data_IF_007177228608
#
_entry.id   IF_007177228608
#
_cell.length_a   1.000
_cell.length_b   1.000
_cell.length_c   1.000
_cell.angle_alpha   90.00
_cell.angle_beta   90.00
_cell.angle_gamma   90.00
#
_symmetry.space_group_name_H-M   'P 1'
#
loop_
_entity.id
_entity.type
_entity.pdbx_description
1 polymer ?
#
# COMPACT_ATOMS: atom_id res chain seq x y z
N UNK A 1 -14.75 -3.13 -24.07
CA UNK A 1 -16.32 -4.05 -23.97
C UNK A 1 -16.98 -5.08 -24.45
N UNK A 2 -17.44 -4.59 -26.17
CA UNK A 2 -18.29 -5.69 -26.70
C UNK A 2 -17.43 -7.00 -26.90
N UNK A 3 -16.18 -6.91 -27.81
CA UNK A 3 -15.37 -8.22 -27.55
C UNK A 3 -15.24 -9.63 -26.41
N UNK A 4 -15.58 -8.91 -25.52
CA UNK A 4 -15.82 -9.70 -24.22
C UNK A 4 -17.56 -10.53 -24.08
N UNK A 5 -18.38 -9.48 -24.24
CA UNK A 5 -19.93 -10.12 -24.66
C UNK A 5 -20.05 -11.35 -25.54
N UNK A 6 -19.34 -10.96 -26.90
CA UNK A 6 -19.73 -11.95 -27.77
C UNK A 6 -18.72 -13.17 -27.58
N UNK A 7 -17.95 -13.30 -26.67
CA UNK A 7 -17.16 -14.62 -26.24
C UNK A 7 -18.01 -15.51 -25.19
N UNK A 8 -18.95 -14.45 -24.59
CA UNK A 8 -19.80 -15.11 -23.76
C UNK A 8 -21.05 -15.76 -23.88
N UNK A 9 -21.31 -15.02 -24.97
CA UNK A 9 -22.87 -15.82 -25.84
C UNK A 9 -22.77 -16.87 -27.05
N UNK A 10 -21.36 -16.49 -27.32
CA UNK A 10 -20.97 -17.98 -27.97
C UNK A 10 -20.90 -19.10 -26.84
N UNK A 11 -19.93 -18.80 -26.08
CA UNK A 11 -19.80 -20.17 -24.73
C UNK A 11 -21.42 -20.16 -24.09
N UNK A 12 -22.13 -19.90 -23.89
CA UNK A 12 -23.70 -19.94 -23.70
C UNK A 12 -24.19 -20.84 -24.36
N UNK A 13 -24.33 -20.51 -25.83
CA UNK A 13 -24.73 -21.32 -26.62
C UNK A 13 -24.30 -23.06 -27.17
N UNK A 14 -22.63 -22.88 -26.95
CA UNK A 14 -22.06 -24.15 -27.36
C UNK A 14 -22.64 -24.87 -25.88
N UNK A 15 -22.61 -24.51 -24.52
CA UNK A 15 -23.26 -24.98 -23.46
C UNK A 15 -24.63 -25.57 -23.54
N UNK A 16 -25.48 -24.78 -24.14
CA UNK A 16 -26.92 -24.93 -24.57
C UNK A 16 -27.00 -26.27 -25.47
N UNK A 17 -26.20 -25.97 -26.71
CA UNK A 17 -26.57 -26.89 -27.78
C UNK A 17 -25.59 -28.88 -27.64
N UNK A 18 -24.36 -28.34 -26.53
CA UNK A 18 -24.34 -29.74 -25.49
C UNK A 18 -25.45 -30.42 -24.53
N UNK A 19 -25.97 -29.68 -24.05
CA UNK A 19 -27.18 -30.06 -23.04
C UNK A 19 -27.99 -31.00 -24.07
N UNK A 20 -28.46 -30.00 -24.69
CA UNK A 20 -29.55 -30.56 -25.73
C UNK A 20 -29.38 -32.10 -26.48
N UNK A 21 -28.16 -32.14 -26.94
CA UNK A 21 -27.42 -33.08 -27.18
C UNK A 21 -27.73 -34.26 -26.26
N UNK A 22 -26.91 -34.20 -24.96
CA UNK A 22 -27.22 -34.73 -24.27
C UNK A 22 -28.65 -35.60 -23.51
N UNK A 23 -29.60 -34.52 -24.09
CA UNK A 23 -31.30 -34.79 -23.76
C UNK A 23 -31.63 -35.47 -24.90
N UNK A 24 -31.13 -35.70 -25.84
CA UNK A 24 -31.64 -36.42 -27.27
C UNK A 24 -31.60 -37.89 -26.54
N UNK A 25 -30.05 -37.83 -26.75
CA UNK A 25 -29.10 -39.17 -26.88
C UNK A 25 -29.90 -40.11 -25.27
N UNK A 26 -30.44 -39.25 -24.48
CA UNK A 26 -30.83 -39.95 -23.17
C UNK A 26 -32.60 -40.34 -23.51
N UNK A 27 -33.05 -39.30 -24.31
CA UNK A 27 -34.84 -39.60 -25.09
C UNK A 27 -34.65 -41.16 -25.98
N UNK A 28 -33.67 -41.00 -26.48
CA UNK A 28 -33.67 -41.97 -27.56
C UNK A 28 -33.63 -43.58 -26.64
N UNK A 29 -32.95 -43.70 -25.65
CA UNK A 29 -32.88 -44.85 -24.79
C UNK A 29 -33.91 -45.34 -24.18
N UNK A 30 -35.03 -44.69 -23.55
CA UNK A 30 -35.85 -44.22 -22.69
C UNK A 30 -37.45 -45.63 -23.70
N UNK A 31 -37.43 -44.56 -25.15
CA UNK A 31 -38.16 -45.29 -25.28
C UNK A 31 -38.86 -46.72 -25.79
N UNK A 32 -37.88 -47.98 -25.56
CA UNK A 32 -37.91 -49.34 -25.32
C UNK A 32 -37.74 -50.08 -24.02
N UNK A 33 -38.09 -49.63 -23.47
CA UNK A 33 -38.59 -50.55 -21.98
C UNK A 33 -39.77 -51.46 -22.29
N UNK A 34 -39.57 -52.71 -22.59
CA UNK A 34 -40.82 -53.80 -22.82
C UNK A 34 -41.14 -53.69 -21.35
N UNK A 35 -42.36 -54.10 -20.88
CA UNK A 35 -43.46 -54.61 -19.89
C UNK A 35 -42.56 -56.12 -19.26
N UNK A 36 -42.24 -55.68 -18.28
CA UNK A 36 -41.39 -56.95 -17.24
C UNK A 36 -42.44 -58.09 -17.49
N UNK A 37 -42.18 -59.16 -17.41
CA UNK A 37 -42.47 -60.38 -17.48
C UNK A 37 -42.84 -61.00 -16.15
N UNK A 38 -44.17 -61.83 -15.75
CA UNK A 38 -44.23 -62.97 -14.34
C UNK A 38 -42.70 -63.14 -13.50
N UNK A 39 -42.66 -63.05 -12.31
CA UNK A 39 -41.21 -63.36 -11.96
C UNK A 39 -40.96 -65.15 -11.74
N UNK A 40 -41.45 -65.67 -12.75
CA UNK A 40 -41.47 -67.45 -12.65
C UNK A 40 -40.65 -67.80 -13.86
N UNK A 41 -40.12 -66.69 -14.94
CA UNK A 41 -39.03 -67.37 -15.93
C UNK A 41 -38.01 -66.60 -15.96
N UNK A 42 -36.93 -66.48 -15.23
CA UNK A 42 -36.16 -65.36 -16.11
C UNK A 42 -34.97 -66.25 -16.36
N UNK A 43 -35.36 -66.71 -17.80
CA UNK A 43 -34.09 -66.77 -18.50
C UNK A 43 -32.65 -66.72 -18.59
N UNK A 44 -32.00 -67.09 -18.35
CA UNK A 44 -30.41 -66.39 -18.67
C UNK A 44 -30.33 -65.31 -19.56
N UNK A 45 -31.42 -65.31 -20.70
CA UNK A 45 -31.35 -64.04 -21.78
C UNK A 45 -31.96 -62.82 -21.23
N UNK A 46 -32.45 -63.10 -20.25
CA UNK A 46 -33.31 -62.09 -19.68
C UNK A 46 -32.16 -61.56 -18.47
N UNK A 47 -31.40 -61.92 -17.85
CA UNK A 47 -30.22 -61.47 -16.98
C UNK A 47 -29.41 -61.05 -18.10
N UNK A 48 -28.52 -61.45 -19.20
CA UNK A 48 -28.09 -60.86 -20.29
C UNK A 48 -28.01 -59.52 -21.01
N UNK A 49 -29.75 -59.29 -20.97
CA UNK A 49 -30.58 -58.22 -21.27
C UNK A 49 -30.73 -57.07 -19.93
N UNK A 50 -30.81 -57.50 -18.91
CA UNK A 50 -30.70 -56.49 -17.70
C UNK A 50 -29.34 -56.12 -17.19
N UNK A 51 -28.61 -57.06 -17.33
CA UNK A 51 -27.15 -56.33 -17.37
C UNK A 51 -26.38 -55.63 -18.07
N UNK A 52 -27.03 -55.44 -19.35
CA UNK A 52 -26.46 -54.67 -20.37
C UNK A 52 -27.08 -53.82 -20.24
N UNK A 53 -28.59 -53.16 -20.19
CA UNK A 53 -29.05 -51.56 -19.61
C UNK A 53 -28.59 -51.20 -18.52
N UNK A 54 -28.51 -51.94 -17.36
CA UNK A 54 -27.61 -51.74 -16.09
C UNK A 54 -26.29 -50.51 -16.21
N UNK A 55 -25.58 -51.65 -16.99
CA UNK A 55 -24.14 -51.15 -17.83
C UNK A 55 -24.56 -49.37 -18.76
N UNK A 56 -25.00 -49.90 -19.11
CA UNK A 56 -25.62 -48.34 -20.30
C UNK A 56 -25.76 -47.35 -19.08
N UNK A 57 -26.69 -47.16 -18.22
CA UNK A 57 -27.00 -46.19 -17.34
C UNK A 57 -26.33 -45.87 -16.55
N UNK A 58 -24.87 -47.26 -16.14
CA UNK A 58 -24.20 -46.58 -15.13
C UNK A 58 -22.83 -46.27 -16.02
N UNK A 59 -22.60 -46.62 -17.36
CA UNK A 59 -22.04 -45.57 -18.20
C UNK A 59 -22.42 -43.81 -18.33
N UNK A 60 -23.62 -44.08 -18.98
CA UNK A 60 -24.13 -42.53 -19.19
C UNK A 60 -24.38 -41.61 -17.63
N UNK A 61 -24.59 -42.51 -17.07
CA UNK A 61 -24.47 -41.68 -15.52
C UNK A 61 -22.73 -41.04 -15.28
N UNK A 62 -21.42 -41.75 -15.28
CA UNK A 62 -20.38 -41.83 -15.04
C UNK A 62 -19.84 -40.45 -16.05
N UNK A 63 -20.44 -40.91 -17.63
CA UNK A 63 -19.82 -39.87 -18.58
C UNK A 63 -20.58 -38.23 -18.29
N UNK A 64 -22.04 -38.13 -17.81
CA UNK A 64 -22.73 -37.26 -17.58
C UNK A 64 -22.06 -36.74 -16.31
N UNK A 65 -21.26 -37.21 -15.27
CA UNK A 65 -20.59 -36.89 -14.07
C UNK A 65 -19.55 -35.82 -14.79
N UNK A 66 -18.42 -36.70 -15.55
CA UNK A 66 -17.19 -36.30 -16.39
C UNK A 66 -17.69 -35.00 -17.15
N UNK A 67 -18.37 -35.05 -17.80
CA UNK A 67 -19.24 -34.20 -18.09
C UNK A 67 -19.45 -32.71 -17.73
N UNK A 68 -19.98 -32.46 -16.77
CA UNK A 68 -20.74 -32.00 -15.83
C UNK A 68 -19.22 -31.45 -14.93
N UNK A 69 -18.41 -31.85 -14.66
CA UNK A 69 -17.05 -31.93 -13.80
C UNK A 69 -16.08 -31.09 -15.06
N UNK A 70 -15.96 -31.55 -15.99
CA UNK A 70 -14.84 -30.96 -16.82
C UNK A 70 -16.11 -29.36 -17.60
N UNK A 71 -16.65 -28.94 -17.75
CA UNK A 71 -17.83 -28.22 -17.56
C UNK A 71 -17.89 -26.97 -16.40
N UNK A 72 -17.97 -27.32 -15.27
CA UNK A 72 -17.68 -26.76 -14.56
C UNK A 72 -16.20 -26.28 -14.25
N UNK A 73 -15.19 -27.12 -14.26
CA UNK A 73 -13.51 -26.90 -14.44
C UNK A 73 -13.72 -25.26 -15.43
N UNK A 74 -14.10 -25.79 -16.74
CA UNK A 74 -13.99 -24.81 -17.77
C UNK A 74 -14.53 -23.10 -17.76
N UNK A 75 -15.57 -23.35 -16.73
CA UNK A 75 -16.37 -22.40 -16.60
C UNK A 75 -15.48 -21.45 -15.13
N UNK A 76 -14.77 -22.17 -14.22
CA UNK A 76 -13.85 -21.66 -13.54
C UNK A 76 -12.75 -21.35 -14.25
N UNK A 77 -12.18 -21.69 -14.92
CA UNK A 77 -11.25 -21.36 -15.64
C UNK A 77 -11.43 -20.11 -16.66
N UNK A 78 -12.79 -19.85 -17.14
CA UNK A 78 -13.11 -18.96 -17.88
C UNK A 78 -13.14 -17.73 -16.90
N UNK A 79 -14.09 -17.91 -16.24
CA UNK A 79 -14.32 -17.00 -15.05
C UNK A 79 -12.87 -16.29 -14.47
N UNK A 80 -11.75 -17.52 -14.18
CA UNK A 80 -10.28 -16.77 -13.57
C UNK A 80 -9.86 -16.37 -14.48
N UNK A 81 -10.03 -16.67 -15.86
CA UNK A 81 -9.41 -15.47 -17.02
C UNK A 81 -10.01 -14.21 -16.92
N UNK A 82 -11.46 -14.26 -17.20
CA UNK A 82 -12.31 -13.10 -17.17
C UNK A 82 -11.83 -11.67 -15.98
N UNK A 83 -11.55 -12.47 -14.52
CA UNK A 83 -10.94 -11.37 -13.85
C UNK A 83 -9.56 -11.04 -13.90
N UNK A 84 -8.46 -11.73 -14.75
CA UNK A 84 -7.71 -11.57 -14.95
C UNK A 84 -7.35 -9.96 -15.08
N UNK A 85 -6.52 -9.02 -14.53
CA UNK A 85 -6.66 -7.64 -14.96
C UNK A 85 -5.66 -7.22 -16.02
N UNK A 86 -5.47 -6.72 -16.96
CA UNK A 86 -5.18 -7.09 -18.54
C UNK A 86 -3.60 -6.11 -18.05
N UNK A 87 -2.44 -6.87 -17.94
CA UNK A 87 -1.14 -5.87 -18.09
C UNK A 87 -1.57 -4.31 -19.25
N UNK A 88 -1.27 -3.43 -18.38
CA UNK A 88 -1.63 -2.10 -19.40
C UNK A 88 0.15 -1.58 -19.75
N UNK A 89 0.16 -1.44 -20.76
CA UNK A 89 1.46 -1.37 -21.93
C UNK A 89 1.53 0.49 -21.98
N UNK A 90 2.29 0.82 -21.34
CA UNK A 90 2.32 2.75 -21.50
C UNK A 90 1.93 2.95 -20.11
N UNK A 91 1.46 4.26 -20.04
CA UNK A 91 1.40 5.12 -18.99
C UNK A 91 -0.58 4.67 -18.41
N UNK A 92 -0.58 4.66 -17.12
CA UNK A 92 -1.40 4.47 -16.38
C UNK A 92 -2.11 5.81 -15.82
N UNK A 93 -2.70 6.73 -16.43
CA UNK A 93 -2.75 8.08 -15.88
C UNK A 93 -4.46 8.31 -14.69
N UNK A 94 -4.41 8.76 -13.69
CA UNK A 94 -5.59 8.75 -12.99
C UNK A 94 -6.16 10.20 -12.89
N UNK A 95 -5.12 11.48 -12.90
CA UNK A 95 -5.32 12.53 -13.51
C UNK A 95 -5.80 13.27 -14.38
N UNK A 96 -6.29 13.94 -14.87
CA UNK A 96 -7.53 14.60 -16.35
C UNK A 96 -6.25 15.78 -16.73
N UNK A 97 -5.60 16.18 -15.71
CA UNK A 97 -4.57 16.91 -16.30
C UNK A 97 -3.04 16.60 -16.53
N UNK A 98 -3.14 15.43 -16.81
CA UNK A 98 -1.91 14.49 -17.05
C UNK A 98 -2.46 13.84 -18.62
N UNK A 99 -1.70 14.28 -19.94
CA UNK A 99 -2.16 13.34 -21.27
C UNK A 99 -1.07 12.36 -20.43
N UNK A 100 -1.87 10.94 -21.48
CA UNK A 100 -0.69 9.48 -21.86
C UNK A 100 0.42 10.11 -22.52
N UNK A 101 0.66 10.99 -23.75
CA UNK A 101 1.18 10.99 -24.64
C UNK A 101 2.61 12.03 -24.32
N UNK A 102 1.87 13.51 -23.92
CA UNK A 102 2.53 14.13 -22.97
C UNK A 102 3.29 13.91 -21.88
N UNK A 103 2.78 12.74 -21.35
CA UNK A 103 3.56 12.15 -19.68
C UNK A 103 4.68 11.39 -21.08
N UNK A 104 4.81 10.38 -21.66
CA UNK A 104 5.59 9.55 -22.29
C UNK A 104 6.46 10.30 -23.16
N UNK A 105 6.53 10.90 -24.08
CA UNK A 105 7.34 12.38 -24.56
C UNK A 105 8.17 12.77 -23.36
N UNK A 106 7.90 13.43 -22.16
CA UNK A 106 8.36 13.82 -20.96
C UNK A 106 9.84 12.84 -20.62
N UNK A 107 9.11 11.68 -20.26
CA UNK A 107 9.89 10.94 -20.31
C UNK A 107 10.79 10.25 -20.81
N UNK A 108 10.55 10.30 -21.77
CA UNK A 108 11.68 10.00 -22.69
C UNK A 108 12.96 10.60 -22.80
N UNK A 109 12.66 12.35 -22.48
CA UNK A 109 13.89 13.40 -22.64
C UNK A 109 14.24 13.54 -21.41
N UNK A 110 15.20 12.43 -20.92
CA UNK A 110 16.28 12.69 -19.44
C UNK A 110 17.08 13.93 -19.16
N UNK A 111 17.21 14.32 -20.53
CA UNK A 111 17.73 15.11 -20.34
C UNK A 111 17.54 16.89 -19.53
N UNK A 112 16.43 16.81 -19.96
CA UNK A 112 15.11 18.07 -19.26
C UNK A 112 15.12 17.79 -17.47
N UNK A 113 15.51 16.75 -17.37
CA UNK A 113 15.16 16.15 -15.71
C UNK A 113 15.92 17.06 -14.80
N UNK A 114 15.19 17.71 -13.72
CA UNK A 114 16.06 17.89 -12.46
C UNK A 114 15.93 16.98 -11.29
N UNK A 115 17.51 16.74 -11.01
CA UNK A 115 17.66 15.41 -10.22
C UNK A 115 17.16 16.34 -8.53
N UNK A 116 15.77 15.92 -7.92
CA UNK A 116 15.63 15.83 -6.75
C UNK A 116 16.18 15.00 -5.80
N UNK A 117 16.37 14.18 -5.46
CA UNK A 117 17.18 13.15 -4.79
C UNK A 117 17.76 11.97 -5.55
N UNK A 118 18.31 10.90 -5.11
CA UNK A 118 19.08 9.32 -4.99
C UNK A 118 19.03 9.09 -3.75
N UNK A 119 18.27 8.09 -3.78
CA UNK A 119 18.18 7.33 -2.13
C UNK A 119 18.09 5.51 -3.14
N UNK A 120 18.48 5.00 -1.94
CA UNK A 120 19.13 3.30 -2.21
C UNK A 120 17.83 2.88 -2.88
N UNK A 121 16.18 3.16 -2.61
CA UNK A 121 14.86 2.83 -3.02
C UNK A 121 14.51 3.72 -4.75
N UNK A 122 15.60 4.20 -5.34
CA UNK A 122 15.02 4.74 -6.08
C UNK A 122 15.39 6.32 -6.55
N UNK A 123 15.84 6.71 -7.72
CA UNK A 123 15.73 8.13 -8.46
C UNK A 123 14.65 9.11 -7.92
N UNK A 124 14.57 10.61 -7.77
CA UNK A 124 13.55 11.14 -7.61
C UNK A 124 13.62 12.47 -8.67
N UNK A 125 13.20 13.10 -9.97
CA UNK A 125 12.94 13.94 -11.00
C UNK A 125 12.33 14.78 -10.63
N UNK A 126 12.14 16.16 -10.97
CA UNK A 126 11.55 17.16 -11.46
C UNK A 126 11.63 16.90 -12.88
N UNK A 127 10.09 16.79 -13.09
CA UNK A 127 10.01 17.07 -15.02
C UNK A 127 8.88 18.14 -15.26
N UNK A 128 9.00 19.05 -15.93
CA UNK A 128 7.91 19.81 -16.85
C UNK A 128 7.69 19.45 -17.94
N UNK A 129 5.90 19.01 -17.90
CA UNK A 129 5.47 19.02 -19.48
C UNK A 129 5.15 19.89 -20.09
N UNK A 130 4.54 19.77 -21.41
CA UNK A 130 4.26 20.35 -22.47
C UNK A 130 3.58 21.78 -21.89
N UNK A 131 2.21 21.22 -20.86
CA UNK A 131 1.66 22.56 -20.50
C UNK A 131 2.10 23.16 -19.33
N UNK A 132 3.45 23.06 -19.22
CA UNK A 132 4.04 23.58 -17.69
C UNK A 132 3.94 23.45 -16.72
N UNK A 133 2.79 21.98 -15.97
CA UNK A 133 2.64 21.71 -15.33
C UNK A 133 4.14 20.91 -14.82
N UNK A 134 4.44 21.33 -13.59
CA UNK A 134 5.58 20.49 -13.39
C UNK A 134 5.12 18.69 -12.37
N UNK A 135 5.81 17.85 -12.21
CA UNK A 135 5.85 16.91 -11.78
C UNK A 135 6.93 16.19 -10.76
N UNK A 136 7.21 15.26 -9.94
CA UNK A 136 7.94 14.80 -9.50
C UNK A 136 7.97 13.32 -9.95
N UNK A 137 8.84 12.80 -10.63
CA UNK A 137 8.88 11.70 -11.08
C UNK A 137 9.91 10.54 -10.09
N UNK A 138 9.38 9.79 -9.45
CA UNK A 138 9.79 8.80 -8.78
C UNK A 138 10.49 7.33 -9.47
N UNK A 139 11.74 7.07 -9.71
CA UNK A 139 12.05 5.86 -10.14
C UNK A 139 12.39 4.55 -9.75
N UNK A 140 11.22 3.65 -9.35
CA UNK A 140 11.93 2.37 -8.49
C UNK A 140 12.09 0.82 -9.37
N UNK A 141 12.63 0.08 -8.30
CA UNK A 141 12.55 -1.53 -8.96
C UNK A 141 11.74 -2.10 -7.77
N UNK A 142 10.49 -2.57 -8.25
CA UNK A 142 9.45 -3.88 -7.61
C UNK A 142 10.35 -4.74 -7.05
N UNK A 143 10.64 -5.29 -5.78
CA UNK A 143 10.80 -6.56 -5.22
C UNK A 143 9.83 -7.64 -5.51
N UNK A 144 9.75 -8.01 -5.96
CA UNK A 144 8.57 -9.16 -6.18
C UNK A 144 9.22 -10.07 -6.68
N UNK A 145 9.49 -11.71 -5.99
CA UNK A 145 10.11 -12.60 -6.06
C UNK A 145 9.37 -12.85 -8.11
N UNK A 146 10.31 -12.83 -9.00
CA UNK A 146 9.76 -13.26 -10.58
C UNK A 146 9.23 -12.16 -10.70
N UNK A 147 9.42 -10.66 -10.63
CA UNK A 147 9.06 -9.71 -10.91
C UNK A 147 8.83 -8.81 -12.18
N UNK A 148 9.70 -10.27 -13.63
CA UNK A 148 9.47 -10.38 -14.92
C UNK A 148 7.98 -11.15 -14.87
N UNK A 149 7.54 -11.80 -13.72
CA UNK A 149 6.32 -12.39 -14.30
C UNK A 149 4.79 -12.02 -15.04
N UNK A 150 4.19 -11.75 -15.66
CA UNK A 150 2.68 -11.14 -15.87
C UNK A 150 1.38 -10.89 -14.42
N UNK A 151 2.17 -12.33 -13.38
CA UNK A 151 1.25 -12.89 -12.30
C UNK A 151 1.86 -11.27 -11.34
N UNK A 152 3.30 -11.29 -10.73
CA UNK A 152 4.10 -9.75 -10.23
C UNK A 152 3.47 -8.37 -10.93
N UNK A 153 3.74 -8.47 -11.53
CA UNK A 153 2.97 -7.25 -12.75
C UNK A 153 1.60 -6.93 -12.34
N UNK A 154 0.45 -7.42 -12.38
CA UNK A 154 -0.90 -7.56 -12.30
C UNK A 154 -1.01 -7.38 -10.70
N UNK A 155 -0.01 -8.12 -9.26
CA UNK A 155 -0.40 -7.56 -8.51
C UNK A 155 0.08 -6.17 -8.00
N UNK A 156 1.77 -5.69 -8.74
CA UNK A 156 1.96 -4.50 -8.02
C UNK A 156 1.14 -3.40 -8.72
N UNK A 157 0.09 -3.66 -10.22
CA UNK A 157 -0.89 -2.67 -11.03
C UNK A 157 -1.82 -2.78 -9.90
N UNK A 158 -2.28 -3.49 -9.35
CA UNK A 158 -3.50 -3.35 -8.33
C UNK A 158 -3.17 -2.35 -7.11
N UNK A 159 -1.84 -2.73 -6.69
CA UNK A 159 -2.07 -2.04 -5.31
C UNK A 159 -1.28 -0.82 -5.65
N UNK A 160 -0.76 -0.11 -7.09
CA UNK A 160 -0.44 1.03 -7.31
C UNK A 160 -2.19 1.49 -7.40
N UNK A 161 -3.27 0.96 -8.16
CA UNK A 161 -4.56 1.25 -8.14
C UNK A 161 -5.53 1.80 -7.04
N UNK A 162 -4.96 0.90 -6.20
CA UNK A 162 -5.68 1.43 -5.00
C UNK A 162 -4.93 2.84 -3.47
N UNK A 163 -3.41 2.58 -4.50
CA UNK A 163 -2.63 3.86 -3.76
C UNK A 163 -3.04 5.43 -4.70
N UNK A 164 -3.55 4.63 -5.99
CA UNK A 164 -4.60 6.08 -6.53
C UNK A 164 -5.83 6.81 -6.35
N UNK A 165 -6.08 5.35 -5.85
CA UNK A 165 -7.70 6.23 -5.31
C UNK A 165 -7.52 7.08 -3.63
N UNK A 166 -6.25 7.01 -3.26
CA UNK A 166 -6.40 7.69 -1.87
C UNK A 166 -6.36 9.46 -2.23
N UNK A 167 -7.20 9.62 -1.68
CA UNK A 167 -8.01 11.27 -1.82
C UNK A 167 -7.38 11.69 0.03
N UNK A 168 -6.82 12.79 0.42
CA UNK A 168 -6.48 13.05 1.85
C UNK A 168 -5.85 14.26 1.10
N UNK A 169 -5.79 15.73 2.21
CA UNK A 169 -5.05 16.38 2.35
C UNK A 169 -3.63 16.54 2.26
N UNK A 170 -3.76 15.63 3.65
CA UNK A 170 -2.17 15.43 3.88
C UNK A 170 -2.04 13.95 3.20
N UNK A 171 -2.25 13.57 2.09
CA UNK A 171 -0.99 12.46 1.43
C UNK A 171 -0.78 12.79 0.00
N UNK A 172 0.00 12.70 -0.24
CA UNK A 172 0.70 12.78 -2.05
C UNK A 172 -0.17 11.93 -2.95
N UNK A 173 -0.73 12.51 -3.93
CA UNK A 173 -1.80 11.54 -4.76
C UNK A 173 -0.40 11.05 -5.43
N UNK A 174 -0.55 9.76 -5.73
CA UNK A 174 -0.45 9.00 -6.98
C UNK A 174 -1.34 9.70 -8.57
N UNK A 175 -0.72 10.36 -9.24
CA UNK A 175 -1.39 11.01 -10.89
C UNK A 175 -1.08 9.94 -11.84
N UNK A 176 -0.03 9.35 -11.87
CA UNK A 176 0.25 8.75 -12.95
C UNK A 176 1.05 7.36 -12.15
N UNK A 177 1.14 6.27 -13.04
CA UNK A 177 2.49 5.45 -13.14
C UNK A 177 2.80 4.68 -14.41
N UNK A 178 3.87 4.98 -14.67
CA UNK A 178 4.43 3.50 -16.55
C UNK A 178 5.48 2.60 -15.81
N UNK A 179 5.06 1.59 -16.57
CA UNK A 179 5.76 0.31 -16.37
C UNK A 179 6.46 0.20 -17.20
N UNK A 180 8.22 0.60 -17.27
CA UNK A 180 8.92 -0.27 -18.20
C UNK A 180 9.73 -1.44 -17.87
N UNK A 181 9.54 -2.36 -18.25
CA UNK A 181 9.99 -3.78 -18.22
C UNK A 181 10.30 -4.25 -16.52
N UNK A 182 10.99 -3.63 -15.99
CA UNK A 182 11.07 -4.17 -14.31
C UNK A 182 10.76 -3.05 -13.84
N UNK A 183 11.28 -1.79 -14.01
CA UNK A 183 11.42 -0.80 -13.62
C UNK A 183 9.88 0.36 -13.33
N UNK A 184 9.41 1.08 -12.70
CA UNK A 184 7.94 1.50 -12.45
C UNK A 184 8.80 3.30 -12.54
N UNK A 185 7.75 4.04 -12.88
CA UNK A 185 7.93 5.19 -12.66
C UNK A 185 6.33 5.87 -12.51
N UNK A 186 6.49 6.05 -10.29
CA UNK A 186 5.53 6.85 -9.91
C UNK A 186 5.42 8.36 -10.42
N UNK A 187 4.49 8.73 -10.61
CA UNK A 187 4.10 10.31 -10.74
C UNK A 187 2.93 10.96 -10.17
N UNK A 188 4.06 12.08 -9.03
CA UNK A 188 3.02 12.86 -8.22
C UNK A 188 3.41 13.95 -8.58
N UNK A 189 2.60 15.19 -7.39
CA UNK A 189 2.88 16.92 -7.76
C UNK A 189 4.27 17.25 -7.47
N UNK A 190 4.51 17.83 -7.80
CA UNK A 190 6.07 18.50 -7.41
C UNK A 190 5.71 19.71 -6.38
N UNK A 191 6.18 19.50 -5.42
CA UNK A 191 6.03 20.45 -4.12
C UNK A 191 7.70 20.89 -4.44
N UNK A 192 7.67 22.51 -4.81
CA UNK A 192 9.12 22.84 -4.70
C UNK A 192 9.53 23.36 -2.80
N UNK A 193 8.81 23.16 -2.06
CA UNK A 193 9.27 23.92 -0.92
C UNK A 193 10.15 22.44 -0.07
N UNK A 194 9.87 21.29 -0.92
CA UNK A 194 10.83 20.28 -0.25
C UNK A 194 10.33 19.13 0.59
N UNK A 195 11.17 18.29 1.28
CA UNK A 195 11.00 17.87 2.40
C UNK A 195 10.70 17.96 3.72
N UNK A 196 10.35 17.78 4.85
CA UNK A 196 10.90 18.07 6.16
C UNK A 196 12.18 17.46 6.07
N UNK A 197 12.43 16.78 5.96
CA UNK A 197 14.16 16.63 6.25
C UNK A 197 15.17 17.84 5.08
N UNK A 198 14.43 18.10 4.33
CA UNK A 198 15.36 19.40 3.57
C UNK A 198 14.70 20.93 4.89
N UNK A 199 14.00 20.70 5.35
CA UNK A 199 13.43 21.71 5.66
C UNK A 199 13.62 21.90 7.60
N UNK A 200 14.28 20.42 8.49
CA UNK A 200 14.33 20.40 9.66
C UNK A 200 16.18 20.86 9.18
N UNK A 201 16.76 20.52 8.10
CA UNK A 201 18.30 20.75 7.41
C UNK A 201 18.18 22.63 7.74
N UNK A 202 17.34 22.67 6.36
CA UNK A 202 17.99 24.50 6.74
C UNK A 202 17.69 25.01 7.89
N UNK A 203 16.71 24.87 8.97
CA UNK A 203 16.36 25.60 10.46
C UNK A 203 17.55 24.97 11.20
N UNK A 204 18.23 23.68 11.18
CA UNK A 204 19.29 23.45 11.60
C UNK A 204 20.58 24.51 11.54
N UNK A 205 20.77 24.92 9.82
CA UNK A 205 21.10 25.69 9.59
C UNK A 205 21.35 27.40 9.06
N UNK A 206 20.61 27.74 10.49
CA UNK A 206 19.71 29.11 10.41
C UNK A 206 19.10 30.00 8.90
N UNK A 207 18.76 28.76 8.24
CA UNK A 207 18.36 29.67 6.63
C UNK A 207 16.71 29.32 6.82
N UNK A 208 16.45 28.88 7.90
CA UNK A 208 14.59 29.03 7.95
C UNK A 208 14.58 29.18 9.02
N UNK A 209 13.22 29.90 9.51
CA UNK A 209 13.06 30.05 11.13
C UNK A 209 11.38 28.81 10.67
N UNK A 210 11.45 27.96 11.87
CA UNK A 210 10.76 27.07 11.73
C UNK A 210 10.15 26.71 13.33
N UNK A 211 9.32 27.63 13.76
CA UNK A 211 8.26 28.08 14.99
C UNK A 211 7.55 27.01 15.37
N UNK A 212 7.45 26.87 16.80
CA UNK A 212 6.46 25.94 17.51
C UNK A 212 4.74 25.35 16.42
N UNK A 213 4.30 27.10 16.35
CA UNK A 213 2.83 26.75 15.51
C UNK A 213 3.51 25.90 13.97
N UNK A 214 4.38 26.24 13.62
CA UNK A 214 4.38 25.49 12.15
C UNK A 214 5.07 24.18 12.11
N UNK A 215 5.86 23.57 13.51
CA UNK A 215 5.91 21.98 13.96
C UNK A 215 4.99 21.89 14.68
N UNK A 216 4.50 22.42 14.85
CA UNK A 216 2.83 21.57 16.00
C UNK A 216 1.99 21.03 14.24
N UNK A 217 1.64 22.21 13.73
CA UNK A 217 1.04 21.83 12.32
C UNK A 217 1.24 20.75 11.52
N UNK A 218 2.79 20.81 11.42
CA UNK A 218 3.03 19.62 10.60
C UNK A 218 3.03 18.36 11.13
N UNK A 219 2.76 17.92 12.77
CA UNK A 219 2.68 16.98 13.50
C UNK A 219 1.26 16.05 13.54
N UNK A 220 0.54 17.68 13.65
CA UNK A 220 -1.07 17.29 13.84
C UNK A 220 -1.28 16.70 11.88
N UNK A 221 -1.02 17.45 10.95
CA UNK A 221 -0.96 17.01 9.48
C UNK A 221 -0.78 15.70 9.50
N UNK A 222 0.53 15.58 9.90
CA UNK A 222 1.19 13.85 9.61
C UNK A 222 -0.01 13.12 10.71
N UNK A 223 -0.29 12.88 11.34
CA UNK A 223 -1.47 12.47 12.23
C UNK A 223 -2.05 11.90 11.73
N UNK A 224 -3.07 13.03 11.24
CA UNK A 224 -4.47 13.43 10.49
C UNK A 224 -4.41 12.08 9.24
N UNK A 225 -3.23 12.47 8.32
CA UNK A 225 -2.54 11.32 7.09
C UNK A 225 -2.57 9.95 8.05
N UNK A 226 -2.02 9.31 8.55
CA UNK A 226 -1.57 8.36 9.53
C UNK A 226 -3.20 7.83 9.88
N UNK A 227 -4.57 8.47 10.18
CA UNK A 227 -5.54 8.29 10.72
C UNK A 227 -6.27 8.22 9.43
N UNK A 228 -6.47 8.72 8.61
CA UNK A 228 -7.05 8.27 7.05
C UNK A 228 -6.59 7.31 6.49
N UNK A 229 -5.17 6.95 6.82
CA UNK A 229 -4.70 5.33 6.33
C UNK A 229 -5.08 4.43 7.58
N UNK A 230 -5.13 4.83 8.40
CA UNK A 230 -5.22 3.30 9.24
C UNK A 230 -7.17 3.03 9.38
N UNK A 231 -7.63 4.40 9.57
CA UNK A 231 -9.33 3.98 9.94
C UNK A 231 -10.40 4.22 8.67
N UNK A 232 -9.87 4.96 7.82
CA UNK A 232 -10.98 5.17 7.17
C UNK A 232 -11.29 4.08 5.63
N UNK A 233 -9.75 4.23 5.29
CA UNK A 233 -8.92 3.03 4.21
C UNK A 233 -9.48 1.75 4.56
N UNK A 234 -10.31 1.02 3.40
CA UNK A 234 -10.79 -0.22 3.45
C UNK A 234 -10.53 -0.55 2.17
N UNK A 235 -9.45 -1.70 2.11
CA UNK A 235 -8.77 -2.40 3.55
C UNK A 235 -7.64 -0.85 4.10
N UNK A 236 -7.43 -1.46 5.18
CA UNK A 236 -6.36 -1.05 6.12
C UNK A 236 -5.01 -0.61 5.79
N UNK A 237 -4.20 0.88 5.49
CA UNK A 237 -3.57 1.08 4.65
C UNK A 237 -2.32 1.19 5.59
N UNK A 238 -0.98 0.71 5.84
CA UNK A 238 -0.10 1.13 6.63
C UNK A 238 1.04 2.03 5.64
N UNK A 239 1.86 3.24 6.59
CA UNK A 239 2.97 3.79 5.70
C UNK A 239 3.98 2.74 5.07
N UNK A 240 4.23 2.13 6.50
CA UNK A 240 5.48 0.86 6.50
C UNK A 240 7.04 2.16 6.17
N UNK A 241 6.75 3.24 5.74
CA UNK A 241 8.44 3.75 5.42
C UNK A 241 8.05 5.54 6.22
N UNK A 242 7.47 6.18 7.17
CA UNK A 242 7.10 7.33 7.29
C UNK A 242 8.60 7.39 8.13
N UNK A 243 9.24 8.38 7.75
CA UNK A 243 10.30 9.58 7.93
C UNK A 243 10.25 11.14 6.95
N UNK A 244 11.00 11.91 7.87
CA UNK A 244 11.44 13.01 7.49
C UNK A 244 11.14 13.31 6.14
N UNK A 245 12.10 12.40 5.13
CA UNK A 245 12.44 12.69 3.53
C UNK A 245 11.19 12.32 2.80
N UNK A 246 9.84 11.17 3.43
CA UNK A 246 8.88 11.48 2.84
C UNK A 246 7.63 12.69 3.28
N UNK A 247 7.67 13.07 4.10
CA UNK A 247 6.68 14.29 4.59
C UNK A 247 7.06 15.19 3.70
N UNK A 248 6.44 15.35 2.82
CA UNK A 248 6.87 16.93 2.04
C UNK A 248 5.73 18.08 2.33
N UNK A 249 6.29 19.24 2.43
CA UNK A 249 5.78 20.58 3.14
C UNK A 249 5.53 21.44 2.02
N UNK A 250 3.85 21.79 1.74
CA UNK A 250 3.64 22.70 1.08
C UNK A 250 4.56 24.41 1.72
N UNK A 251 4.05 25.44 1.24
CA UNK A 251 4.21 26.59 1.47
C UNK A 251 3.86 27.39 2.76
N UNK A 252 3.23 26.47 2.95
CA UNK A 252 2.20 26.95 4.40
C UNK A 252 2.73 25.88 5.67
N UNK A 253 3.48 25.09 5.36
CA UNK A 253 4.18 24.06 6.20
C UNK A 253 3.21 22.92 6.39
N UNK A 254 2.12 22.87 5.14
CA UNK A 254 1.12 21.49 5.46
C UNK A 254 1.52 20.65 5.29
N UNK A 255 2.06 19.46 5.46
CA UNK A 255 2.40 18.25 5.38
C UNK A 255 1.68 17.34 4.47
N UNK A 256 2.41 16.36 3.73
CA UNK A 256 1.53 15.48 2.76
C UNK A 256 2.79 14.29 3.26
N UNK A 257 2.01 13.19 3.45
CA UNK A 257 2.92 12.24 3.17
C UNK A 257 2.74 11.25 1.83
N UNK A 258 4.16 11.34 1.52
CA UNK A 258 4.76 10.51 0.47
C UNK A 258 5.34 8.85 0.64
N UNK A 259 5.17 7.94 -0.35
CA UNK A 259 5.46 6.80 -0.25
C UNK A 259 4.84 5.87 0.51
N UNK A 260 3.24 6.27 0.62
CA UNK A 260 2.10 5.59 1.66
C UNK A 260 2.22 3.98 1.26
N UNK A 261 2.48 3.03 1.88
CA UNK A 261 1.96 1.59 0.98
C UNK A 261 2.61 1.31 -0.05
N UNK A 262 4.14 1.71 -0.48
CA UNK A 262 5.33 1.37 -1.01
C UNK A 262 5.50 0.03 -1.19
N UNK A 263 5.75 -0.10 0.65
CA UNK A 263 6.84 -1.22 0.76
C UNK A 263 5.93 -2.40 0.62
N UNK A 264 5.41 -2.77 0.33
CA UNK A 264 4.28 -3.68 0.27
C UNK A 264 4.60 -4.19 -1.53
N UNK A 265 4.84 -3.39 -2.23
CA UNK A 265 5.41 -3.71 -3.51
C UNK A 265 7.24 -3.72 -3.81
N UNK A 266 7.21 -3.06 -2.89
CA UNK A 266 8.81 -2.20 -3.60
C UNK A 266 10.22 -2.97 -2.37
N UNK A 267 11.02 -2.78 -2.44
CA UNK A 267 12.21 -3.08 -1.71
C UNK A 267 12.66 -1.47 -0.84
N UNK A 268 11.59 -1.14 -0.07
CA UNK A 268 12.17 0.17 0.40
C UNK A 268 13.06 0.16 1.97
N UNK A 269 13.62 -1.44 1.63
CA UNK A 269 14.24 -2.03 3.34
C UNK A 269 15.37 -2.16 2.71
N UNK A 270 16.24 -1.29 2.80
CA UNK A 270 18.36 -1.64 2.31
C UNK A 270 18.51 -2.48 3.47
N UNK A 271 17.76 -3.49 4.23
CA UNK A 271 17.92 -4.51 5.47
C UNK A 271 18.87 -3.79 6.41
N UNK A 272 18.91 -2.32 6.32
CA UNK A 272 19.73 -1.94 7.72
C UNK A 272 18.36 -1.30 8.81
N UNK A 273 18.65 -1.19 10.20
CA UNK A 273 17.93 -0.80 10.66
C UNK A 273 17.86 0.75 10.39
N UNK A 274 16.86 1.24 10.18
CA UNK A 274 16.74 2.88 10.39
C UNK A 274 16.43 2.94 11.53
N UNK A 275 16.48 4.12 12.13
CA UNK A 275 16.15 5.10 13.07
C UNK A 275 14.71 5.55 13.30
N UNK A 276 14.18 5.30 12.14
CA UNK A 276 12.36 5.32 12.14
C UNK A 276 11.91 3.86 12.32
N UNK A 277 12.71 2.91 12.18
CA UNK A 277 11.79 1.79 12.51
C UNK A 277 11.71 1.17 13.75
N UNK A 278 10.45 0.61 14.06
CA UNK A 278 9.75 0.11 15.52
C UNK A 278 10.66 -0.96 15.72
N UNK A 279 11.27 -1.23 17.21
CA UNK A 279 11.67 -2.36 17.17
C UNK A 279 11.26 -3.57 16.86
N UNK A 280 9.74 -3.69 17.40
CA UNK A 280 9.52 -5.33 16.43
C UNK A 280 9.41 -5.32 15.42
N UNK A 281 9.41 -4.27 14.06
CA UNK A 281 9.63 -4.68 13.16
C UNK A 281 11.16 -5.38 12.42
N UNK A 282 11.77 -5.30 13.33
CA UNK A 282 13.50 -5.99 12.47
C UNK A 282 13.36 -7.07 13.60
N UNK A 283 13.72 -8.45 12.57
CA UNK A 283 14.51 -8.13 11.25
C UNK A 283 13.11 -8.42 10.17
N UNK A 284 11.92 -9.28 10.92
CA UNK A 284 10.84 -9.20 10.50
C UNK A 284 9.52 -8.43 10.01
N UNK A 285 9.38 -7.84 9.10
CA UNK A 285 8.11 -7.08 9.07
C UNK A 285 6.53 -7.60 8.53
N UNK A 286 6.91 -8.95 8.75
CA UNK A 286 5.72 -9.46 8.91
C UNK A 286 4.76 -9.04 10.36
N UNK A 287 5.59 -8.63 11.27
CA UNK A 287 4.95 -8.07 12.76
C UNK A 287 4.62 -6.65 12.38
N UNK A 288 4.96 -5.85 11.63
CA UNK A 288 4.78 -4.11 11.28
C UNK A 288 3.25 -4.43 11.38
N UNK A 289 2.45 -3.42 12.39
CA UNK A 289 1.33 -2.40 12.37
C UNK A 289 1.42 -0.85 12.12
N UNK A 290 0.33 -0.82 12.45
CA UNK A 290 -0.54 0.66 12.58
C UNK A 290 0.28 1.20 13.88
N UNK A 291 0.86 1.22 14.88
CA UNK A 291 1.82 0.96 16.02
C UNK A 291 2.81 1.02 15.61
N UNK A 292 3.37 0.84 14.47
CA UNK A 292 4.61 0.93 14.01
C UNK A 292 5.07 2.28 13.23
N UNK A 293 3.80 2.84 12.62
CA UNK A 293 3.87 3.45 12.20
C UNK A 293 3.73 4.89 13.13
N UNK A 294 3.31 5.01 14.36
CA UNK A 294 2.88 5.75 15.71
C UNK A 294 4.50 5.75 16.09
N UNK A 295 4.88 4.32 16.20
CA UNK A 295 6.70 4.77 16.27
C UNK A 295 7.22 5.89 15.49
N UNK A 296 7.39 5.45 14.31
CA UNK A 296 8.15 6.26 13.51
C UNK A 296 7.51 7.97 13.40
N UNK A 297 6.17 7.95 13.81
CA UNK A 297 5.10 9.21 14.09
C UNK A 297 6.13 10.18 15.65
N UNK A 298 6.53 9.11 16.40
CA UNK A 298 7.47 9.57 17.57
C UNK A 298 8.62 9.93 17.38
N UNK A 299 9.38 9.44 16.60
CA UNK A 299 10.51 9.86 16.21
C UNK A 299 10.59 11.28 15.53
N UNK A 300 9.48 11.62 14.62
CA UNK A 300 9.85 12.98 13.88
C UNK A 300 9.13 13.82 15.05
N UNK A 301 8.13 13.19 15.60
CA UNK A 301 7.30 14.25 16.93
C UNK A 301 9.07 14.66 17.29
N UNK A 302 9.58 13.72 17.65
CA UNK A 302 10.87 14.02 18.48
C UNK A 302 12.05 14.98 18.35
N UNK A 303 11.99 14.95 17.01
CA UNK A 303 13.06 15.72 15.67
C UNK A 303 11.99 17.00 15.75
N UNK A 304 11.06 17.52 15.43
CA UNK A 304 10.34 18.37 16.04
C UNK A 304 10.51 19.16 17.07
N UNK A 305 10.89 18.52 18.01
CA UNK A 305 10.76 19.28 19.38
C UNK A 305 12.51 19.50 19.28
N UNK A 306 13.29 18.89 19.57
CA UNK A 306 14.73 18.84 19.59
C UNK A 306 15.16 19.86 18.60
N UNK A 307 14.92 19.77 17.46
CA UNK A 307 15.79 20.23 16.17
C UNK A 307 16.76 18.81 16.07
N UNK A 308 16.98 17.86 16.36
CA UNK A 308 18.21 17.03 16.21
C UNK A 308 18.23 15.41 15.46
N UNK A 309 18.68 15.16 14.60
CA UNK A 309 18.69 14.05 14.33
C UNK A 309 18.64 12.46 15.46
N UNK A 310 18.11 11.49 14.92
CA UNK A 310 17.63 10.51 15.68
C UNK A 310 19.28 9.52 16.31
N UNK A 311 19.93 10.24 15.16
CA UNK A 311 21.60 9.71 15.47
C UNK A 311 22.25 10.90 15.99
N UNK A 312 21.72 12.08 16.93
CA UNK A 312 22.35 12.73 17.75
C UNK A 312 22.69 12.04 18.85
N UNK A 313 24.30 12.27 18.79
CA UNK A 313 25.31 11.99 19.97
C UNK A 313 23.90 11.82 21.73
N UNK A 314 23.68 13.22 21.98
CA UNK A 314 22.84 13.24 22.92
C UNK A 314 22.01 12.30 23.45
N UNK A 315 21.06 11.42 22.32
CA UNK A 315 20.75 10.38 22.70
C UNK A 315 21.40 8.91 23.14
N UNK A 316 22.83 8.87 22.97
CA UNK A 316 23.47 7.65 23.64
C UNK A 316 24.62 7.67 23.06
N UNK A 317 25.29 7.37 22.96
CA UNK A 317 26.13 6.18 21.83
C UNK A 317 25.98 5.35 21.50
N UNK A 318 25.00 4.23 21.86
CA UNK A 318 24.26 3.13 21.38
C UNK A 318 23.80 3.22 19.86
N UNK A 319 23.03 5.13 20.02
CA UNK A 319 22.65 5.46 18.64
C UNK A 319 23.17 4.80 17.47
N UNK A 320 24.46 4.06 17.23
CA UNK A 320 25.12 3.63 16.48
C UNK A 320 25.15 2.26 16.25
N UNK A 321 24.18 1.44 16.94
CA UNK A 321 24.43 -0.16 16.82
C UNK A 321 22.78 -0.50 16.77
N UNK A 322 21.89 -0.12 16.85
CA UNK A 322 20.04 -0.50 17.42
C UNK A 322 19.34 0.68 16.89
N UNK A 323 19.32 1.67 16.31
CA UNK A 323 18.29 2.74 15.69
C UNK A 323 17.77 2.85 17.23
N UNK A 324 16.66 3.29 16.86
CA UNK A 324 15.56 4.65 17.30
C UNK A 324 15.44 4.18 18.86
N UNK A 325 15.48 3.19 19.26
CA UNK A 325 15.44 2.64 20.71
C UNK A 325 15.76 3.59 21.71
N UNK A 326 16.88 4.87 21.53
CA UNK A 326 17.71 5.32 22.57
C UNK A 326 16.85 6.77 22.49
N UNK A 327 16.71 7.13 21.45
CA UNK A 327 15.79 8.62 21.50
C UNK A 327 14.24 8.40 22.58
N UNK A 328 13.48 7.28 22.52
CA UNK A 328 12.28 7.18 22.91
C UNK A 328 13.08 7.08 24.76
N UNK A 329 14.48 5.82 24.91
CA UNK A 329 14.64 5.96 26.11
C UNK A 329 15.46 7.32 26.47
N UNK A 330 15.76 8.13 26.05
CA UNK A 330 16.38 9.44 26.11
C UNK A 330 15.10 10.45 26.86
N UNK A 331 13.91 10.52 26.17
CA UNK A 331 12.73 10.92 26.72
C UNK A 331 12.25 10.43 28.15
N UNK A 332 12.13 9.20 28.01
CA UNK A 332 11.45 8.66 29.74
C UNK A 332 12.64 9.07 30.48
N UNK A 333 13.73 8.75 30.57
CA UNK A 333 14.73 9.27 31.78
C UNK A 333 14.78 10.66 31.53
N UNK A 334 14.67 11.44 30.97
CA UNK A 334 14.06 13.24 30.98
C UNK A 334 12.84 13.02 32.33
N UNK A 335 12.22 12.47 31.60
CA UNK A 335 10.93 12.80 32.27
C UNK A 335 10.54 11.92 33.37
N UNK A 336 11.47 11.13 33.79
CA UNK A 336 11.46 9.99 35.35
C UNK A 336 12.21 10.80 36.10
N UNK A 337 13.56 11.58 35.76
CA UNK A 337 14.20 12.33 36.61
C UNK A 337 14.21 13.54 36.91
N UNK A 338 12.95 13.91 36.55
CA UNK A 338 12.08 15.27 36.73
C UNK A 338 13.77 16.31 36.48
N UNK A 339 14.23 16.15 35.40
CA UNK A 339 15.06 17.06 34.95
C UNK A 339 14.39 17.97 33.82
N UNK A 340 14.74 19.63 33.79
CA UNK A 340 14.06 20.28 33.26
C UNK A 340 13.99 19.72 31.85
N UNK A 341 12.34 19.12 31.18
CA UNK A 341 12.24 18.86 29.64
C UNK A 341 12.23 20.15 28.92
N UNK A 342 12.48 21.13 30.04
CA UNK A 342 12.76 22.44 28.77
C UNK A 342 14.44 21.95 27.76
N UNK A 343 15.11 21.02 28.61
CA UNK A 343 16.48 21.10 28.30
C UNK A 343 16.68 20.41 26.62
N UNK A 344 15.88 19.22 26.75
CA UNK A 344 15.30 18.72 25.69
C UNK A 344 14.26 19.39 24.10
N UNK A 345 14.21 20.70 24.54
CA UNK A 345 13.57 21.23 23.35
C UNK A 345 14.98 22.66 22.76
N UNK A 346 14.38 22.43 21.22
CA UNK A 346 15.12 23.17 20.40
C UNK A 346 15.22 24.46 20.93
N UNK A 347 16.37 25.12 21.47
CA UNK A 347 16.49 26.74 21.94
C UNK A 347 16.32 27.31 21.07
N UNK A 348 15.84 27.59 19.70
CA UNK A 348 15.32 28.13 18.72
C UNK A 348 13.46 28.08 18.83
N UNK A 349 13.34 27.35 19.72
CA UNK A 349 11.91 27.59 20.45
C UNK A 349 11.55 27.92 21.39
N UNK A 350 12.66 28.35 21.95
CA UNK A 350 12.29 28.93 23.53
C UNK A 350 11.96 30.58 23.26
N UNK A 351 11.12 30.99 23.57
CA UNK A 351 10.57 32.72 23.48
C UNK A 351 9.33 33.26 24.24
N UNK A 352 8.18 32.28 24.47
CA UNK A 352 6.60 32.90 24.71
C UNK A 352 6.97 30.90 25.96
N UNK A 353 6.00 31.87 27.11
CA UNK A 353 5.55 30.76 28.33
C UNK A 353 4.79 29.98 28.03
N UNK A 354 3.65 30.35 27.61
CA UNK A 354 2.55 29.87 26.86
C UNK A 354 2.58 28.70 26.03
N UNK A 355 3.88 28.76 24.87
CA UNK A 355 4.40 27.87 24.01
C UNK A 355 5.30 26.59 24.64
N UNK A 356 5.78 26.75 25.91
CA UNK A 356 6.78 25.73 26.31
C UNK A 356 5.69 24.92 27.04
N UNK A 357 4.85 25.10 27.74
CA UNK A 357 3.82 23.97 28.38
C UNK A 357 3.41 23.05 26.92
N UNK A 358 2.96 23.77 26.00
CA UNK A 358 2.59 22.62 24.95
C UNK A 358 3.58 21.93 24.37
N UNK A 359 4.46 22.73 24.30
CA UNK A 359 5.85 21.87 23.99
C UNK A 359 6.13 20.60 25.00
N UNK A 360 6.41 21.19 26.13
CA UNK A 360 6.64 19.93 27.19
C UNK A 360 5.21 18.85 27.02
N UNK A 361 4.27 19.22 27.08
CA UNK A 361 2.86 18.13 26.94
C UNK A 361 2.93 17.36 25.61
N UNK A 362 3.50 17.50 24.16
CA UNK A 362 4.41 17.09 22.92
C UNK A 362 5.26 16.23 23.15
N UNK A 363 6.30 16.22 24.76
CA UNK A 363 7.72 15.78 24.75
C UNK A 363 6.85 14.38 25.16
N UNK A 364 6.04 14.32 26.05
CA UNK A 364 5.21 13.10 27.07
C UNK A 364 4.70 12.49 25.57
N UNK A 365 3.77 13.28 24.94
CA UNK A 365 3.21 12.19 23.47
C UNK A 365 4.32 11.75 22.76
N UNK A 366 5.69 12.66 22.81
CA UNK A 366 6.50 11.42 21.91
C UNK A 366 7.27 10.89 22.72
N UNK A 367 7.39 10.28 23.86
CA UNK A 367 7.75 9.40 25.04
C UNK A 367 6.80 8.14 25.18
N UNK A 368 5.83 8.56 24.80
CA UNK A 368 4.63 7.34 25.24
C UNK A 368 4.46 6.81 23.68
N UNK A 369 4.43 7.62 22.49
CA UNK A 369 5.13 6.81 20.59
C UNK A 369 6.16 5.99 20.89
N UNK A 370 7.04 6.38 21.19
CA UNK A 370 7.98 5.69 21.37
C UNK A 370 8.59 4.44 22.37
N UNK A 371 7.45 4.51 22.95
CA UNK A 371 7.62 3.29 23.83
C UNK A 371 7.92 2.01 23.29
N UNK A 372 8.33 1.10 23.67
CA UNK A 372 9.37 -0.56 23.23
C UNK A 372 8.37 -1.43 23.05
N UNK A 373 6.40 -1.41 23.77
CA UNK A 373 5.87 -2.50 23.71
C UNK A 373 4.97 -1.35 22.59
N UNK A 374 4.29 -2.01 21.80
CA UNK A 374 3.32 -1.72 20.80
C UNK A 374 2.00 -1.37 21.27
N UNK A 375 1.89 -1.73 22.36
CA UNK A 375 0.72 -2.26 23.24
C UNK A 375 0.38 -0.50 23.85
N UNK A 376 1.38 -0.35 24.57
CA UNK A 376 1.65 1.21 25.13
C UNK A 376 1.53 2.40 24.05
N UNK A 377 1.26 2.11 22.69
CA UNK A 377 1.36 3.36 22.13
C UNK A 377 -0.02 3.45 21.60
N UNK A 378 -0.22 4.59 21.96
CA UNK A 378 -1.65 5.35 20.98
C UNK A 378 -1.95 5.15 19.79
N UNK A 379 -3.09 5.38 19.14
CA UNK A 379 -3.78 4.75 17.77
C UNK A 379 -3.42 6.43 17.24
N UNK A 380 -3.33 6.23 16.00
CA UNK A 380 -3.58 7.73 15.20
C UNK A 380 -4.94 8.47 15.77
N UNK A 381 -6.07 7.44 16.07
CA UNK A 381 -7.17 8.31 16.33
C UNK A 381 -7.28 9.00 17.29
N UNK A 382 -6.54 8.32 18.19
CA UNK A 382 -6.28 8.96 19.83
C UNK A 382 -5.54 9.97 19.79
N UNK A 383 -4.34 9.97 18.76
CA UNK A 383 -3.25 11.06 18.63
C UNK A 383 -3.76 12.09 18.33
N UNK A 384 -4.72 12.45 17.25
CA UNK A 384 -5.49 13.34 16.60
C UNK A 384 -5.76 14.20 17.53
N UNK A 385 -7.00 14.34 18.76
CA UNK A 385 -6.87 15.24 19.71
C UNK A 385 -6.26 15.50 20.75
N UNK A 386 -5.59 14.75 20.77
CA UNK A 386 -4.52 15.48 22.02
C UNK A 386 -3.30 16.15 21.25
N UNK A 387 -3.05 15.96 20.14
CA UNK A 387 -2.28 17.27 19.56
C UNK A 387 -3.18 18.33 19.43
N UNK A 388 -4.29 18.29 18.68
CA UNK A 388 -5.02 19.21 18.24
C UNK A 388 -5.43 20.07 19.46
N UNK A 389 -5.58 19.34 20.59
CA UNK A 389 -6.29 20.39 21.95
C UNK A 389 -4.63 21.00 22.51
N UNK A 390 -3.21 20.51 21.78
CA UNK A 390 -2.16 21.58 22.51
C UNK A 390 -2.42 23.06 22.23
N UNK A 391 -3.14 23.53 20.56
CA UNK A 391 -2.81 24.71 20.66
C UNK A 391 -4.16 25.20 20.92
N UNK A 392 -5.04 25.17 22.15
CA UNK A 392 -6.27 25.25 22.27
C UNK A 392 -6.21 25.91 23.73
N UNK A 393 -5.16 26.24 24.55
CA UNK A 393 -4.99 26.72 25.86
C UNK A 393 -3.72 27.71 25.62
#
# INVERSE_FOLDING_TARGET
>A
MEKKSSVYIVFVKLVFVLLLYCVECHGATIKRIPAAPPASERSPEFRGKLQRVMLSILLGSITGLVCALVCACLVRCVFIYMKRVPILKGPVVFSPEISPKTLQSALANENESQVLGSNPNGKCYMVVLDNGFRIAVKKVEPFVIGSGSPEAHRRIQRELEILANLRHRHLMMLRAYLCESVRFSLIYDYIPTGSLEDAMKRARENELQLGWDARLRIAVGIIKGLQYLHFTCTPRILHYNLKPSNVMLDADFEPRLGDCGLARIMHTFDGRSSAYNAPESWPNFSIYTEKSDIFSFGVILGILLTGKDPSDPMFGEAATSTGSGDMGMWFRQLLENGDDAREALDKSLLGEEMEEDEMLMAVRIAAVCLSDMPADRPSSDELVPMLTQLHSF
#
